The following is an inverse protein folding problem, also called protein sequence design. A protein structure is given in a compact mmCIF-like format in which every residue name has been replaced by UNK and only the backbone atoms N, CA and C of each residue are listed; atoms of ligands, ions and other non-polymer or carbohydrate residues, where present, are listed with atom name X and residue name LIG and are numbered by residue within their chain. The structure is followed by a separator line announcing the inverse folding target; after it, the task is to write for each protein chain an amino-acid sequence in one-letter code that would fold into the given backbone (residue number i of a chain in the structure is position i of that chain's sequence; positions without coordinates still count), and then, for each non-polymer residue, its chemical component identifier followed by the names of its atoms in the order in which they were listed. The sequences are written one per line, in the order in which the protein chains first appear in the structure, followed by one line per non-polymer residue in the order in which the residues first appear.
data_IF_950245470798
#
_entry.id   IF_950245470798
#
_cell.length_a   1.000
_cell.length_b   1.000
_cell.length_c   1.000
_cell.angle_alpha   90.00
_cell.angle_beta   90.00
_cell.angle_gamma   90.00
#
_symmetry.space_group_name_H-M   'P 1'
#
loop_
_entity.id
_entity.type
_entity.pdbx_description
1 polymer ?
#
# COMPACT_ATOMS: atom_id res chain seq x y z
N UNK A 1 -4.63 34.37 7.21
CA UNK A 1 -5.27 33.67 5.99
C UNK A 1 -6.97 32.82 6.96
N UNK A 2 -7.25 33.69 6.16
CA UNK A 2 -9.33 33.08 6.41
C UNK A 2 -9.66 31.52 6.23
N UNK A 3 -9.37 30.63 7.11
CA UNK A 3 -9.83 29.45 6.43
C UNK A 3 -11.49 29.22 6.53
N UNK A 4 -11.76 29.38 4.84
CA UNK A 4 -13.19 28.94 4.65
C UNK A 4 -14.12 27.68 5.62
N UNK A 5 -14.53 28.32 6.60
CA UNK A 5 -15.95 27.46 6.58
C UNK A 5 -16.85 26.81 5.79
N UNK A 6 -16.82 25.33 5.66
CA UNK A 6 -18.01 25.44 4.77
C UNK A 6 -19.44 24.50 5.70
N UNK A 7 -20.39 25.15 5.89
CA UNK A 7 -21.39 24.48 6.70
C UNK A 7 -21.82 23.21 6.40
N UNK A 8 -22.12 22.52 7.44
CA UNK A 8 -22.31 20.92 7.11
C UNK A 8 -24.13 20.97 7.73
N UNK A 9 -24.79 20.47 7.29
CA UNK A 9 -26.19 19.88 8.04
C UNK A 9 -25.83 18.21 7.83
N UNK A 10 -26.66 18.23 9.32
CA UNK A 10 -26.95 16.77 10.14
C UNK A 10 -27.95 16.17 8.74
N UNK A 11 -27.52 14.53 8.47
CA UNK A 11 -28.08 14.12 7.36
C UNK A 11 -27.99 14.26 6.17
N UNK A 12 -27.25 15.59 4.96
CA UNK A 12 -26.83 15.94 4.29
C UNK A 12 -24.95 14.94 4.03
N UNK A 13 -24.44 14.69 3.22
CA UNK A 13 -23.39 14.50 2.56
C UNK A 13 -22.49 15.51 2.25
N UNK A 14 -21.35 15.45 2.73
CA UNK A 14 -20.27 16.67 2.17
C UNK A 14 -19.37 15.41 1.47
N UNK A 15 -19.52 16.30 0.14
CA UNK A 15 -18.21 15.78 -0.61
C UNK A 15 -16.94 16.70 -0.78
N UNK A 16 -15.99 16.10 -0.75
CA UNK A 16 -14.13 16.92 -0.60
C UNK A 16 -13.57 15.44 -1.16
N UNK A 17 -12.52 16.30 -1.42
CA UNK A 17 -11.30 15.84 -2.27
C UNK A 17 -10.21 16.03 -1.51
N UNK A 18 -9.07 15.09 -1.31
CA UNK A 18 -7.92 15.65 -0.34
C UNK A 18 -6.67 14.50 -1.48
N UNK A 19 -5.79 15.70 -1.39
CA UNK A 19 -4.37 14.91 -1.94
C UNK A 19 -3.74 14.15 -0.81
N UNK A 20 -2.51 13.59 -0.72
CA UNK A 20 -1.38 13.02 0.33
C UNK A 20 -1.52 13.71 1.25
N UNK A 21 -1.36 13.67 2.66
CA UNK A 21 -1.55 14.13 3.90
C UNK A 21 -2.55 15.55 3.99
N UNK A 22 -3.36 15.73 3.26
CA UNK A 22 -4.53 16.75 3.43
C UNK A 22 -5.75 16.54 4.50
N UNK A 23 -6.34 17.13 5.09
CA UNK A 23 -7.21 16.51 6.11
C UNK A 23 -8.50 17.89 6.24
N UNK A 24 -9.70 17.61 6.27
CA UNK A 24 -10.78 17.79 6.81
C UNK A 24 -11.14 17.89 8.44
N UNK A 25 -11.17 18.60 8.81
CA UNK A 25 -11.89 18.75 10.57
C UNK A 25 -13.35 18.80 10.50
N UNK A 26 -14.66 18.54 10.78
CA UNK A 26 -15.65 18.59 11.18
C UNK A 26 -15.81 19.15 12.33
N UNK A 27 -16.42 20.06 13.28
CA UNK A 27 -16.67 20.81 14.34
C UNK A 27 -17.55 20.70 14.72
N UNK A 28 -18.44 20.74 16.08
CA UNK A 28 -19.54 20.66 16.48
C UNK A 28 -20.10 19.66 16.39
N UNK A 29 -19.94 18.67 16.57
CA UNK A 29 -20.30 17.29 16.76
C UNK A 29 -20.76 16.86 18.34
N UNK A 30 -21.75 16.37 18.36
CA UNK A 30 -22.15 15.91 19.89
C UNK A 30 -21.96 14.15 20.31
N UNK A 31 -21.14 13.73 21.33
CA UNK A 31 -21.12 12.25 21.14
C UNK A 31 -21.97 11.36 20.78
N UNK A 32 -23.41 11.80 20.74
CA UNK A 32 -24.41 10.94 19.86
C UNK A 32 -24.19 11.07 18.79
N UNK A 33 -23.44 11.60 17.94
CA UNK A 33 -23.95 12.14 16.68
C UNK A 33 -22.98 10.73 15.91
N UNK A 34 -23.59 10.57 14.94
CA UNK A 34 -23.25 9.44 14.34
C UNK A 34 -22.63 9.92 12.75
N UNK A 35 -21.69 8.90 12.42
CA UNK A 35 -20.67 9.52 11.34
C UNK A 35 -20.63 7.99 10.30
N UNK A 36 -20.95 8.09 8.56
CA UNK A 36 -20.05 7.07 7.96
C UNK A 36 -19.01 8.40 6.95
N UNK A 37 -18.33 7.36 5.87
CA UNK A 37 -17.55 7.20 5.13
C UNK A 37 -17.51 6.72 4.17
N UNK A 38 -17.38 7.12 2.89
CA UNK A 38 -17.31 6.46 1.91
C UNK A 38 -15.96 6.91 0.95
N UNK A 39 -15.36 6.65 0.68
CA UNK A 39 -13.83 7.35 -0.78
C UNK A 39 -14.64 6.41 -2.18
N UNK A 40 -14.40 7.04 -3.01
CA UNK A 40 -14.74 6.56 -4.47
C UNK A 40 -13.73 5.34 -4.79
N UNK A 41 -14.04 4.68 -5.42
CA UNK A 41 -13.66 3.11 -6.09
C UNK A 41 -12.35 3.48 -7.14
N UNK A 42 -11.11 3.56 -6.32
CA UNK A 42 -10.27 3.65 -7.54
C UNK A 42 -9.37 2.34 -7.59
N UNK A 43 -9.74 1.30 -7.87
CA UNK A 43 -9.08 -0.21 -8.10
C UNK A 43 -8.90 -0.23 -9.40
N UNK A 44 -9.55 0.46 -10.53
CA UNK A 44 -9.62 0.51 -11.86
C UNK A 44 -8.43 1.34 -11.99
N UNK A 45 -7.94 2.52 -11.10
CA UNK A 45 -6.79 3.25 -11.46
C UNK A 45 -5.32 2.22 -10.82
N UNK A 46 -5.47 1.59 -10.44
CA UNK A 46 -4.56 0.54 -9.22
C UNK A 46 -4.29 0.58 -7.98
N UNK A 47 -5.19 1.36 -7.51
CA UNK A 47 -5.06 1.46 -6.02
C UNK A 47 -5.58 0.73 -5.54
N UNK A 48 -4.88 -0.05 -4.29
CA UNK A 48 -5.67 -0.54 -2.96
C UNK A 48 -5.99 0.77 -1.71
N UNK A 49 -7.33 0.72 -1.50
CA UNK A 49 -7.72 1.00 -0.17
C UNK A 49 -8.03 0.35 1.18
N UNK A 50 -7.50 1.20 2.15
CA UNK A 50 -7.52 0.62 3.48
C UNK A 50 -7.91 1.62 4.50
N UNK A 51 -8.70 1.54 5.36
CA UNK A 51 -8.96 2.73 6.64
C UNK A 51 -8.58 2.22 7.48
N UNK A 52 -8.08 3.05 8.50
CA UNK A 52 -8.61 3.24 10.44
C UNK A 52 -9.61 4.16 10.80
N UNK A 53 -9.53 3.71 12.13
CA UNK A 53 -10.36 4.82 12.92
C UNK A 53 -9.56 4.50 14.24
N UNK A 54 -9.44 6.46 14.74
CA UNK A 54 -8.91 6.53 15.74
C UNK A 54 -7.26 5.99 16.05
N UNK A 55 -6.78 5.68 17.20
CA UNK A 55 -5.08 5.48 17.04
C UNK A 55 -4.63 3.76 17.24
N UNK A 56 -6.02 3.58 16.50
CA UNK A 56 -5.13 2.19 16.49
C UNK A 56 -4.40 1.68 15.43
N UNK A 57 -3.64 0.73 15.76
CA UNK A 57 -2.82 0.21 14.80
C UNK A 57 -3.78 -0.71 13.60
N UNK A 58 -4.78 -1.32 14.22
CA UNK A 58 -5.47 -2.19 13.01
C UNK A 58 -6.16 -1.46 11.66
N UNK A 59 -6.24 -1.81 10.66
CA UNK A 59 -6.87 -1.50 9.33
C UNK A 59 -7.39 -1.89 8.71
N UNK A 60 -8.44 -1.90 7.98
CA UNK A 60 -9.52 -2.96 7.56
C UNK A 60 -9.31 -2.53 6.03
N UNK A 61 -9.41 -3.00 5.53
CA UNK A 61 -9.42 -2.96 3.75
C UNK A 61 -10.69 -2.82 3.12
N UNK A 62 -11.07 -1.77 2.62
CA UNK A 62 -11.84 -1.26 2.17
C UNK A 62 -11.95 0.65 1.88
N UNK A 63 -13.25 0.53 1.38
CA UNK A 63 -13.31 2.18 0.85
C UNK A 63 -14.44 2.72 1.71
N UNK A 64 -15.10 2.26 2.48
CA UNK A 64 -16.53 2.41 3.37
C UNK A 64 -16.35 1.97 4.96
N UNK A 65 -17.03 2.91 5.64
CA UNK A 65 -17.05 2.92 6.93
C UNK A 65 -18.72 2.86 7.21
N UNK A 66 -19.26 2.00 7.59
CA UNK A 66 -20.98 2.11 7.71
C UNK A 66 -20.79 2.94 9.31
N UNK A 67 -22.09 3.81 9.20
CA UNK A 67 -23.30 4.45 10.04
C UNK A 67 -22.08 3.96 11.98
N UNK A 68 -21.68 4.75 12.33
CA UNK A 68 -20.88 4.12 13.68
C UNK A 68 -21.03 5.54 14.28
N UNK A 69 -21.09 5.62 15.63
CA UNK A 69 -21.08 7.06 16.45
C UNK A 69 -19.57 7.50 16.96
N UNK A 70 -19.70 8.72 17.14
CA UNK A 70 -18.22 9.39 17.16
C UNK A 70 -17.53 9.23 18.52
N UNK A 71 -18.98 9.33 19.49
CA UNK A 71 -18.12 8.43 20.78
C UNK A 71 -17.72 9.75 21.69
N UNK A 72 -16.98 9.92 22.86
CA UNK A 72 -17.20 11.07 23.97
C UNK A 72 -15.80 12.07 23.45
N UNK A 73 -15.09 11.39 22.58
CA UNK A 73 -13.41 11.99 22.08
C UNK A 73 -13.00 12.07 20.49
N UNK A 74 -12.56 12.71 20.01
CA UNK A 74 -12.22 13.24 18.87
C UNK A 74 -11.75 12.01 18.47
N UNK A 75 -12.65 11.52 17.16
CA UNK A 75 -12.28 10.20 16.05
C UNK A 75 -11.58 10.83 15.12
N UNK A 76 -10.39 9.97 14.82
CA UNK A 76 -9.43 10.46 13.47
C UNK A 76 -9.85 9.40 12.72
N UNK A 77 -10.19 9.52 11.39
CA UNK A 77 -10.64 8.48 10.52
C UNK A 77 -9.00 8.90 8.77
N UNK A 78 -8.47 7.69 9.10
CA UNK A 78 -7.57 7.71 8.25
C UNK A 78 -7.89 7.06 6.71
N UNK A 79 -8.15 7.18 5.52
CA UNK A 79 -7.49 6.28 4.49
C UNK A 79 -6.35 6.14 3.74
N UNK A 80 -6.13 4.99 3.66
CA UNK A 80 -4.50 4.65 2.78
C UNK A 80 -4.76 4.42 1.57
N UNK A 81 -4.43 4.82 0.60
CA UNK A 81 -4.65 4.68 -1.00
C UNK A 81 -3.03 3.78 -1.52
N UNK A 82 -2.82 2.72 -1.30
CA UNK A 82 -1.60 2.35 -1.67
C UNK A 82 -1.42 1.57 -3.22
N UNK A 83 -0.56 2.28 -4.51
CA UNK A 83 -0.20 1.57 -5.54
C UNK A 83 0.71 1.11 -5.71
N UNK A 84 1.06 -0.10 -6.14
CA UNK A 84 2.18 -0.95 -5.86
C UNK A 84 2.41 -0.48 -7.45
N UNK A 85 3.86 -0.10 -7.97
CA UNK A 85 4.58 -0.14 -9.00
C UNK A 85 5.84 -0.70 -9.15
N UNK A 86 5.70 -1.97 -9.85
CA UNK A 86 6.43 -2.96 -10.08
C UNK A 86 7.20 -2.72 -11.51
N UNK A 87 8.90 -1.97 -11.10
CA UNK A 87 9.93 -1.39 -12.13
C UNK A 87 9.93 -2.99 -12.81
N UNK A 88 10.01 -3.41 -13.98
CA UNK A 88 10.57 -5.03 -14.43
C UNK A 88 12.08 -4.72 -14.22
N UNK A 89 12.77 -5.80 -13.05
CA UNK A 89 13.94 -5.67 -12.76
C UNK A 89 14.37 -6.42 -13.90
N UNK A 90 15.13 -5.87 -14.89
CA UNK A 90 15.54 -6.50 -16.39
C UNK A 90 17.09 -6.82 -15.94
N UNK A 91 17.79 -6.29 -14.92
CA UNK A 91 19.27 -6.49 -14.28
C UNK A 91 19.83 -7.62 -13.74
N UNK A 92 18.67 -8.24 -13.05
CA UNK A 92 19.11 -9.42 -12.56
C UNK A 92 19.36 -10.73 -12.77
N UNK A 93 18.70 -11.06 -14.43
CA UNK A 93 18.74 -12.30 -14.66
C UNK A 93 20.59 -12.40 -14.94
N UNK A 94 21.61 -11.84 -15.46
CA UNK A 94 22.41 -11.48 -15.33
C UNK A 94 23.99 -12.42 -14.85
N UNK A 95 24.06 -13.23 -14.33
CA UNK A 95 24.73 -13.86 -13.46
C UNK A 95 24.57 -15.65 -13.74
N UNK A 96 22.89 -15.97 -14.26
CA UNK A 96 22.97 -17.35 -14.71
C UNK A 96 23.71 -18.12 -16.10
N UNK A 97 23.76 -17.19 -16.95
CA UNK A 97 25.08 -17.79 -18.11
C UNK A 97 26.22 -17.94 -17.81
N UNK A 98 26.87 -16.68 -16.98
CA UNK A 98 28.13 -16.63 -16.41
C UNK A 98 28.44 -18.18 -15.47
N UNK A 99 27.86 -17.93 -14.33
CA UNK A 99 28.20 -19.69 -13.64
C UNK A 99 27.56 -20.77 -14.54
N UNK A 100 26.58 -20.72 -15.50
CA UNK A 100 26.47 -22.21 -15.91
C UNK A 100 27.91 -22.20 -17.29
N UNK A 101 28.16 -21.17 -18.09
CA UNK A 101 29.65 -21.28 -18.56
C UNK A 101 30.83 -21.90 -17.23
N UNK A 102 31.08 -21.32 -16.30
CA UNK A 102 31.98 -21.46 -15.58
C UNK A 102 31.68 -23.16 -14.88
N UNK A 103 30.38 -23.45 -14.81
CA UNK A 103 30.21 -24.83 -14.53
C UNK A 103 30.61 -25.98 -15.85
N UNK A 104 30.25 -25.53 -16.76
CA UNK A 104 30.94 -26.11 -18.09
C UNK A 104 31.81 -26.10 -17.97
N UNK A 105 32.60 -25.00 -18.16
CA UNK A 105 34.16 -25.58 -18.29
C UNK A 105 34.95 -26.27 -16.84
N UNK A 106 34.75 -26.06 -15.96
CA UNK A 106 35.13 -26.90 -14.55
C UNK A 106 35.05 -28.93 -15.03
N UNK A 107 33.91 -28.85 -15.89
CA UNK A 107 33.73 -29.90 -15.69
C UNK A 107 34.54 -30.48 -17.13
N UNK A 108 34.73 -29.97 -18.20
CA UNK A 108 35.53 -29.76 -19.25
C UNK A 108 36.80 -30.56 -18.81
N UNK A 109 37.60 -29.75 -18.46
CA UNK A 109 38.76 -29.33 -17.12
C UNK A 109 38.97 -30.82 -16.71
N UNK A 110 37.84 -31.35 -15.86
CA UNK A 110 38.20 -32.74 -14.56
C UNK A 110 38.47 -33.64 -16.27
N UNK A 111 37.45 -33.81 -17.03
CA UNK A 111 37.81 -35.20 -17.92
C UNK A 111 38.93 -34.80 -18.93
N UNK A 112 39.45 -33.87 -19.22
CA UNK A 112 40.82 -33.52 -20.20
C UNK A 112 41.71 -33.50 -19.43
N UNK A 113 42.14 -33.50 -17.83
CA UNK A 113 43.25 -33.31 -17.02
C UNK A 113 43.00 -34.56 -16.50
N UNK A 114 41.90 -35.39 -16.64
CA UNK A 114 42.10 -36.56 -15.66
C UNK A 114 43.47 -37.31 -16.00
N UNK A 115 44.21 -37.47 -14.60
CA UNK A 115 45.72 -37.68 -14.59
C UNK A 115 45.86 -39.44 -15.15
N UNK A 116 46.71 -39.65 -16.11
CA UNK A 116 46.66 -40.78 -16.83
C UNK A 116 47.46 -41.71 -15.62
N UNK A 117 46.93 -42.80 -14.67
CA UNK A 117 47.26 -43.37 -14.14
C UNK A 117 48.26 -44.73 -15.07
N UNK A 118 49.71 -44.21 -15.46
CA UNK A 118 50.53 -45.20 -16.05
C UNK A 118 50.61 -46.10 -15.37
N UNK A 119 49.89 -47.00 -15.25
CA UNK A 119 50.13 -49.02 -14.40
C UNK A 119 51.22 -49.04 -15.13
N UNK A 120 52.27 -49.28 -14.63
CA UNK A 120 53.37 -50.07 -15.09
C UNK A 120 53.27 -51.15 -14.65
#
# INVERSE_FOLDING_TARGET
MRHRQTPATSGTAVTVSLKHGESVIVYGLSSEDKFAVTEADYHGDGYKTSYKIGDGTNSTEGSSIVEEAIGAYDTTVIFTNTKDVTVPTDVIRTVVPYAAIVAFAAVMGVVFFRPRRNRR
#
